data_IF_980707383020
#
_entry.id   IF_980707383020
#
_cell.length_a   1.000
_cell.length_b   1.000
_cell.length_c   1.000
_cell.angle_alpha   90.00
_cell.angle_beta   90.00
_cell.angle_gamma   90.00
#
_symmetry.space_group_name_H-M   'P 1'
#
loop_
_entity.id
_entity.type
_entity.pdbx_description
1 polymer ?
#
# COMPACT_ATOMS: atom_id res chain seq x y z
N UNK A 1 -0.49 -18.02 27.18
CA UNK A 1 0.39 -17.35 28.10
C UNK A 1 1.22 -17.49 28.51
N UNK A 2 2.79 -18.14 28.54
CA UNK A 2 2.82 -18.74 29.45
C UNK A 2 3.89 -18.07 30.52
N UNK A 3 4.95 -16.82 29.79
CA UNK A 3 6.39 -16.27 30.57
C UNK A 3 6.21 -14.35 30.04
N UNK A 4 6.09 -13.11 31.04
CA UNK A 4 6.55 -12.30 30.47
C UNK A 4 8.17 -12.46 30.51
N UNK A 5 8.88 -12.05 29.68
CA UNK A 5 10.71 -11.98 29.73
C UNK A 5 10.56 -10.13 29.45
N UNK A 6 11.20 -9.89 29.99
CA UNK A 6 12.00 -8.31 30.10
C UNK A 6 13.26 -8.49 28.84
N UNK A 7 12.47 -7.72 27.68
CA UNK A 7 13.32 -8.08 26.26
C UNK A 7 13.29 -6.22 25.89
N UNK A 8 14.60 -6.15 25.67
CA UNK A 8 14.68 -4.84 24.80
C UNK A 8 14.40 -5.22 23.29
N UNK A 9 13.56 -4.46 22.98
CA UNK A 9 13.76 -3.89 21.50
C UNK A 9 14.08 -3.33 20.74
N UNK A 10 14.64 -3.44 19.75
CA UNK A 10 15.59 -2.63 18.76
C UNK A 10 15.64 -2.83 17.27
N UNK A 11 15.70 -1.47 16.62
CA UNK A 11 15.17 -1.17 15.17
C UNK A 11 16.57 -1.25 14.12
N UNK A 12 16.32 -1.86 13.15
CA UNK A 12 17.65 -1.69 11.90
C UNK A 12 17.44 -1.18 10.63
N UNK A 13 17.99 0.53 10.73
CA UNK A 13 18.10 1.34 9.98
C UNK A 13 18.73 1.05 8.65
N UNK A 14 17.79 0.95 7.28
CA UNK A 14 18.31 1.61 6.25
C UNK A 14 17.57 2.50 5.84
N UNK A 15 18.14 3.84 5.23
CA UNK A 15 17.88 5.19 5.29
C UNK A 15 16.86 5.61 4.09
N UNK A 16 15.59 5.74 4.58
CA UNK A 16 14.63 6.85 3.58
C UNK A 16 13.70 7.32 4.03
N UNK A 17 13.72 8.95 3.14
CA UNK A 17 13.43 9.81 3.86
C UNK A 17 11.46 10.34 3.23
N UNK A 18 10.91 10.89 4.16
CA UNK A 18 9.39 11.59 3.52
C UNK A 18 9.25 12.69 4.62
N UNK A 19 8.43 13.51 3.51
CA UNK A 19 7.78 14.86 4.25
C UNK A 19 6.33 14.96 3.95
N UNK A 20 5.31 15.31 5.23
CA UNK A 20 4.51 15.48 5.33
C UNK A 20 3.09 15.95 4.43
N UNK A 21 1.89 15.31 5.12
CA UNK A 21 0.31 15.61 4.46
C UNK A 21 0.21 16.88 4.83
N UNK A 22 -1.09 17.10 3.90
CA UNK A 22 -2.55 17.91 4.07
C UNK A 22 -3.59 17.51 3.65
N UNK A 23 -5.14 17.98 4.15
CA UNK A 23 -6.43 17.35 4.19
C UNK A 23 -7.56 18.22 3.24
N UNK A 24 -7.92 17.44 2.89
CA UNK A 24 -9.67 16.97 2.65
C UNK A 24 -10.67 18.44 2.32
N UNK A 25 -11.36 18.78 0.96
CA UNK A 25 -12.40 19.81 0.92
C UNK A 25 -13.52 19.32 0.01
N UNK A 26 -14.55 19.11 -0.06
CA UNK A 26 -15.54 18.42 -0.96
C UNK A 26 -16.20 19.44 -1.97
N UNK A 27 -16.38 18.30 -3.38
CA UNK A 27 -16.75 18.73 -4.74
C UNK A 27 -18.11 19.47 -4.33
N UNK A 28 -18.07 20.51 -5.18
CA UNK A 28 -19.41 21.11 -6.18
C UNK A 28 -19.60 21.20 -7.47
N UNK A 29 -20.04 19.98 -8.26
CA UNK A 29 -19.69 20.23 -9.77
C UNK A 29 -20.53 21.61 -10.49
N UNK A 30 -19.95 22.41 -10.64
CA UNK A 30 -20.36 23.13 -11.67
C UNK A 30 -20.28 23.30 -13.50
N UNK A 31 -21.68 23.02 -13.85
CA UNK A 31 -21.84 23.15 -15.01
C UNK A 31 -21.38 23.75 -16.00
N UNK A 32 -20.84 23.64 -16.87
CA UNK A 32 -20.19 24.73 -17.84
C UNK A 32 -20.23 24.21 -19.49
N UNK A 33 -21.85 23.81 -20.02
CA UNK A 33 -22.45 23.99 -21.02
C UNK A 33 -21.51 24.89 -22.12
N UNK A 34 -20.84 24.55 -23.16
CA UNK A 34 -19.87 25.29 -24.16
C UNK A 34 -20.41 23.99 -25.42
N UNK A 35 -21.01 24.74 -26.02
CA UNK A 35 -21.40 24.36 -27.71
C UNK A 35 -20.29 24.32 -28.40
N UNK A 36 -19.32 23.40 -29.10
CA UNK A 36 -18.19 23.39 -30.11
C UNK A 36 -17.82 21.90 -30.65
N UNK A 37 -18.37 22.00 -31.62
CA UNK A 37 -17.96 20.47 -32.50
C UNK A 37 -17.64 19.48 -32.03
N UNK A 38 -18.56 18.15 -32.53
CA UNK A 38 -18.56 17.05 -32.53
C UNK A 38 -18.02 15.85 -33.24
N UNK A 39 -16.29 15.97 -33.39
CA UNK A 39 -15.06 15.25 -33.94
C UNK A 39 -14.28 15.58 -32.50
N UNK A 40 -14.34 14.78 -31.92
CA UNK A 40 -13.73 13.99 -30.51
C UNK A 40 -12.43 14.34 -30.95
N UNK A 41 -11.48 13.88 -29.97
CA UNK A 41 -9.69 13.85 -29.98
C UNK A 41 -9.18 12.95 -31.27
N UNK A 42 -8.43 13.17 -32.01
CA UNK A 42 -7.54 12.72 -33.55
C UNK A 42 -7.07 11.16 -32.53
N UNK A 43 -6.56 11.29 -31.32
CA UNK A 43 -5.97 10.42 -30.41
C UNK A 43 -5.66 10.81 -29.51
N UNK A 44 -6.46 9.92 -28.40
CA UNK A 44 -6.90 9.77 -27.12
C UNK A 44 -6.15 9.68 -26.42
N UNK A 45 -5.54 10.14 -25.44
CA UNK A 45 -5.33 9.13 -24.17
C UNK A 45 -6.15 8.30 -23.47
N UNK A 46 -5.86 7.06 -23.93
CA UNK A 46 -7.57 6.28 -23.71
C UNK A 46 -7.01 5.82 -22.03
N UNK A 47 -6.55 5.29 -21.48
CA UNK A 47 -6.33 4.55 -20.25
C UNK A 47 -5.14 5.17 -19.69
N UNK A 48 -4.92 5.02 -18.73
CA UNK A 48 -3.38 5.35 -17.79
C UNK A 48 -3.47 4.11 -16.16
N UNK A 49 -2.41 4.14 -16.10
CA UNK A 49 -2.23 3.56 -14.29
C UNK A 49 -1.05 4.73 -13.41
N UNK A 50 -1.24 5.05 -12.56
CA UNK A 50 -0.22 6.25 -11.74
C UNK A 50 0.06 5.57 -10.52
N UNK A 51 -0.71 4.17 -10.30
CA UNK A 51 -0.44 3.92 -8.90
C UNK A 51 -0.28 1.89 -9.25
N UNK A 52 0.67 1.41 -10.11
CA UNK A 52 0.50 0.25 -10.50
C UNK A 52 1.50 -0.96 -9.82
N UNK A 53 0.93 -1.90 -9.44
CA UNK A 53 1.30 -2.52 -7.96
C UNK A 53 1.35 -4.05 -8.61
N UNK A 54 1.48 -4.02 -9.91
CA UNK A 54 1.12 -5.16 -10.51
C UNK A 54 2.69 -6.02 -10.48
N UNK A 55 2.49 -7.53 -10.16
CA UNK A 55 3.48 -8.72 -9.62
C UNK A 55 3.53 -9.80 -10.50
N UNK A 56 4.43 -10.62 -10.34
CA UNK A 56 4.24 -11.85 -11.03
C UNK A 56 3.84 -12.71 -9.94
N UNK A 57 3.32 -13.96 -11.04
CA UNK A 57 2.80 -14.09 -11.44
C UNK A 57 1.40 -12.77 -11.94
N UNK A 58 1.11 -12.29 -13.06
CA UNK A 58 0.87 -11.74 -13.80
C UNK A 58 -0.69 -11.96 -13.50
N UNK A 59 -2.01 -11.27 -13.35
CA UNK A 59 -3.57 -11.32 -13.14
C UNK A 59 -3.75 -10.89 -14.53
N UNK A 60 -5.42 -10.82 -14.30
CA UNK A 60 -5.68 -9.73 -15.53
C UNK A 60 -5.52 -8.34 -15.64
N UNK A 61 -5.26 -7.04 -16.39
CA UNK A 61 -4.81 -6.24 -16.54
C UNK A 61 -3.85 -5.98 -15.74
N UNK A 62 -2.81 -6.83 -15.45
CA UNK A 62 -1.34 -6.45 -15.01
C UNK A 62 -0.69 -6.29 -15.84
N UNK A 63 0.01 -5.80 -16.12
CA UNK A 63 1.39 -5.56 -16.84
C UNK A 63 2.53 -5.05 -15.84
N UNK A 64 3.91 -5.34 -16.39
CA UNK A 64 5.03 -5.20 -16.25
C UNK A 64 5.57 -3.91 -17.59
N UNK A 65 6.63 -3.35 -16.84
CA UNK A 65 7.65 -2.95 -18.02
C UNK A 65 8.79 -4.16 -18.81
N UNK A 66 9.16 -4.35 -19.49
CA UNK A 66 10.13 -5.15 -20.36
C UNK A 66 11.24 -4.99 -19.44
N UNK A 67 11.24 -4.30 -18.12
CA UNK A 67 12.70 -4.44 -17.23
C UNK A 67 12.37 -5.47 -15.44
N UNK A 68 10.91 -5.60 -16.00
CA UNK A 68 10.53 -5.94 -14.87
C UNK A 68 9.62 -5.71 -13.41
N UNK A 69 9.42 -3.89 -14.13
CA UNK A 69 9.15 -2.90 -13.10
C UNK A 69 7.86 -2.48 -13.11
N UNK A 70 6.93 -2.30 -11.70
CA UNK A 70 5.78 -2.19 -11.84
C UNK A 70 5.35 -0.62 -12.28
N UNK A 71 6.16 0.21 -13.16
CA UNK A 71 6.39 1.42 -13.73
C UNK A 71 4.63 1.61 -14.21
N UNK A 72 4.28 2.89 -13.88
CA UNK A 72 2.96 3.71 -14.01
C UNK A 72 3.04 3.63 -15.92
N UNK A 73 1.65 3.50 -16.39
CA UNK A 73 1.71 3.59 -17.81
C UNK A 73 0.45 4.34 -18.59
N UNK A 74 0.79 4.55 -19.51
CA UNK A 74 -0.11 5.47 -20.71
C UNK A 74 -0.34 4.90 -21.69
N UNK A 75 -1.36 4.53 -22.04
CA UNK A 75 -2.46 4.25 -23.31
C UNK A 75 -2.66 5.48 -24.17
N UNK A 76 -2.20 5.27 -25.48
CA UNK A 76 -2.59 6.36 -26.53
C UNK A 76 -3.62 5.14 -27.46
N UNK A 77 -4.48 5.63 -27.90
CA UNK A 77 -5.76 5.36 -28.60
C UNK A 77 -6.19 5.63 -30.34
N UNK A 78 -6.42 5.15 -31.20
CA UNK A 78 -6.53 6.04 -32.10
C UNK A 78 -7.93 5.48 -32.60
N UNK A 79 -9.18 6.31 -32.25
CA UNK A 79 -10.31 5.90 -32.31
C UNK A 79 -10.71 5.94 -33.65
N UNK A 80 -9.96 6.37 -34.61
CA UNK A 80 -10.24 6.71 -36.19
C UNK A 80 -9.98 5.85 -37.29
N UNK A 81 -10.87 5.83 -38.12
CA UNK A 81 -10.59 4.65 -39.32
C UNK A 81 -9.55 4.77 -40.32
N UNK A 82 -8.42 5.80 -39.69
CA UNK A 82 -7.16 5.81 -40.48
C UNK A 82 -6.37 5.88 -39.74
N UNK A 83 -5.30 5.62 -40.45
CA UNK A 83 -3.78 5.24 -39.94
C UNK A 83 -3.37 7.08 -39.97
N UNK A 84 -2.85 7.01 -37.79
CA UNK A 84 -2.22 8.28 -37.66
C UNK A 84 -0.83 8.65 -37.56
N UNK A 85 0.21 8.87 -37.55
CA UNK A 85 1.64 9.38 -37.38
C UNK A 85 2.04 10.52 -36.09
N UNK A 86 2.57 9.50 -35.00
CA UNK A 86 2.76 10.69 -34.06
C UNK A 86 3.80 10.67 -33.73
N UNK A 87 4.86 10.85 -34.16
CA UNK A 87 6.06 11.21 -34.76
C UNK A 87 6.50 12.38 -34.10
N UNK A 88 7.02 12.57 -33.47
CA UNK A 88 7.31 13.77 -32.68
C UNK A 88 6.21 14.88 -32.25
N UNK A 89 5.15 14.06 -31.92
CA UNK A 89 4.36 14.46 -30.83
C UNK A 89 4.65 14.41 -29.21
N UNK A 90 4.34 15.13 -28.43
CA UNK A 90 4.37 15.17 -26.98
C UNK A 90 3.78 14.69 -26.00
N UNK A 91 4.12 13.98 -24.83
CA UNK A 91 3.27 13.85 -23.92
C UNK A 91 3.90 14.93 -22.46
N UNK A 92 2.91 15.24 -21.86
CA UNK A 92 3.08 16.24 -20.55
C UNK A 92 2.93 15.89 -19.64
N UNK A 93 3.12 15.69 -17.97
CA UNK A 93 2.30 16.38 -17.04
C UNK A 93 1.69 17.42 -16.60
N UNK A 94 2.56 18.48 -17.07
CA UNK A 94 2.78 19.64 -16.87
C UNK A 94 1.83 20.56 -18.26
N UNK A 95 0.69 21.48 -17.60
CA UNK A 95 0.13 22.62 -18.04
C UNK A 95 0.66 23.65 -19.02
N UNK A 96 1.55 23.85 -18.31
CA UNK A 96 2.66 25.05 -18.28
C UNK A 96 4.01 24.85 -19.22
N UNK A 97 4.22 23.15 -19.54
CA UNK A 97 4.88 22.53 -20.21
C UNK A 97 4.62 21.60 -21.54
N UNK A 98 4.14 22.29 -22.30
CA UNK A 98 3.54 21.42 -23.47
C UNK A 98 4.50 20.46 -24.06
N UNK A 99 5.72 20.47 -24.07
CA UNK A 99 6.74 20.41 -25.04
C UNK A 99 7.82 19.19 -24.20
N UNK A 100 7.26 18.73 -22.90
CA UNK A 100 8.06 18.05 -21.67
C UNK A 100 8.75 16.59 -22.41
N UNK A 101 7.93 15.51 -22.94
CA UNK A 101 8.78 14.72 -23.07
C UNK A 101 8.15 14.32 -24.70
N UNK A 102 9.48 14.22 -26.19
CA UNK A 102 8.72 14.20 -27.26
C UNK A 102 8.72 13.05 -27.72
N UNK A 103 7.95 12.02 -28.57
CA UNK A 103 8.45 10.66 -29.20
C UNK A 103 9.38 10.91 -30.33
N UNK A 104 10.13 9.66 -30.78
CA UNK A 104 10.95 9.79 -31.74
C UNK A 104 10.35 10.21 -33.27
N UNK A 105 11.13 10.55 -33.96
CA UNK A 105 10.33 10.93 -35.42
C UNK A 105 10.72 9.78 -36.17
N UNK A 106 9.90 9.30 -37.29
CA UNK A 106 10.29 8.73 -38.73
C UNK A 106 10.56 6.96 -38.10
N UNK A 107 9.87 6.65 -37.03
CA UNK A 107 9.68 5.23 -36.68
C UNK A 107 8.28 4.50 -36.92
N UNK A 108 8.09 3.61 -37.71
CA UNK A 108 6.86 2.98 -38.32
C UNK A 108 5.68 2.34 -37.27
N UNK A 109 6.01 2.46 -35.82
CA UNK A 109 5.55 2.21 -34.50
C UNK A 109 4.90 3.14 -34.01
N UNK A 110 5.14 4.58 -34.42
CA UNK A 110 4.29 5.58 -33.84
C UNK A 110 3.64 5.83 -35.19
N UNK A 111 2.77 4.70 -36.03
CA UNK A 111 2.08 4.87 -36.97
C UNK A 111 0.73 4.43 -36.77
N UNK A 112 -0.57 4.59 -35.66
CA UNK A 112 -1.09 3.98 -35.08
C UNK A 112 -1.79 3.64 -36.19
N UNK A 113 -2.28 2.33 -36.46
CA UNK A 113 -3.26 1.86 -37.36
C UNK A 113 -4.81 2.41 -36.75
N UNK A 114 -6.04 2.49 -37.74
CA UNK A 114 -7.61 2.51 -37.33
C UNK A 114 -7.80 1.62 -36.26
N UNK A 115 -7.98 1.77 -35.02
CA UNK A 115 -8.26 1.86 -33.71
C UNK A 115 -7.21 0.91 -32.73
N UNK A 116 -6.01 1.14 -33.27
CA UNK A 116 -5.02 0.87 -32.66
C UNK A 116 -4.45 1.38 -31.48
N UNK A 117 -3.81 1.12 -30.51
CA UNK A 117 -3.22 1.06 -29.29
C UNK A 117 -1.51 1.21 -28.92
N UNK A 118 -1.25 1.97 -28.71
CA UNK A 118 0.23 2.19 -28.20
C UNK A 118 0.99 2.74 -26.45
N UNK A 119 1.34 1.48 -26.09
CA UNK A 119 1.65 1.70 -24.42
C UNK A 119 2.63 2.58 -24.22
N UNK A 120 2.84 3.16 -23.47
CA UNK A 120 4.16 4.08 -23.12
C UNK A 120 4.11 4.22 -21.14
N UNK A 121 5.63 3.72 -20.74
CA UNK A 121 5.48 3.36 -19.69
C UNK A 121 5.78 4.98 -18.67
N UNK A 122 5.32 5.41 -18.08
CA UNK A 122 5.61 6.67 -17.07
C UNK A 122 6.43 6.69 -16.57
N UNK A 123 7.90 6.47 -16.03
CA UNK A 123 8.34 5.93 -15.41
C UNK A 123 9.56 6.36 -15.00
N UNK A 124 10.07 7.76 -15.52
CA UNK A 124 10.65 9.07 -15.35
C UNK A 124 12.48 9.12 -15.63
N UNK A 125 12.25 8.12 -17.10
CA UNK A 125 14.22 8.06 -17.45
C UNK A 125 14.56 9.18 -17.94
N UNK A 126 15.27 9.76 -17.58
CA UNK A 126 15.82 10.59 -18.59
C UNK A 126 17.05 10.57 -19.59
N UNK A 127 17.32 12.07 -20.51
CA UNK A 127 18.61 11.65 -21.05
C UNK A 127 19.94 11.36 -20.63
N UNK A 128 20.09 12.26 -19.27
CA UNK A 128 21.11 12.02 -18.31
C UNK A 128 21.42 10.66 -17.96
N UNK A 129 20.33 9.72 -17.71
CA UNK A 129 20.82 8.59 -16.90
C UNK A 129 20.84 7.60 -18.47
N UNK A 130 20.01 7.68 -19.69
CA UNK A 130 20.10 7.29 -20.81
C UNK A 130 20.55 8.11 -22.15
N UNK A 131 21.90 8.50 -22.42
CA UNK A 131 21.91 9.40 -23.18
C UNK A 131 21.92 8.53 -24.44
N UNK A 132 22.55 7.06 -24.58
CA UNK A 132 23.00 6.30 -25.95
C UNK A 132 21.32 6.12 -26.36
N UNK A 133 20.36 5.88 -25.48
CA UNK A 133 19.30 5.36 -26.00
C UNK A 133 17.55 6.56 -24.98
N UNK A 134 17.78 7.32 -26.17
CA UNK A 134 16.68 8.49 -25.26
C UNK A 134 16.04 8.59 -26.95
N UNK A 135 14.67 8.62 -26.76
CA UNK A 135 14.09 8.16 -25.63
C UNK A 135 13.92 7.07 -25.11
N UNK A 136 13.91 6.78 -24.05
CA UNK A 136 14.33 5.49 -23.60
C UNK A 136 13.39 4.69 -23.69
N UNK A 137 14.07 3.52 -24.53
CA UNK A 137 12.90 2.23 -24.95
C UNK A 137 13.68 1.34 -24.02
N UNK A 138 12.98 0.15 -23.30
CA UNK A 138 13.39 -0.73 -22.72
C UNK A 138 13.65 -2.14 -23.65
N UNK A 139 13.96 -3.39 -23.16
CA UNK A 139 14.36 -4.81 -23.28
C UNK A 139 13.06 -4.99 -24.24
N UNK A 140 11.98 -4.90 -24.04
CA UNK A 140 10.27 -5.48 -24.63
C UNK A 140 9.71 -4.05 -25.70
N UNK A 141 10.21 -3.47 -26.15
CA UNK A 141 10.08 -2.55 -26.97
C UNK A 141 9.36 -1.23 -26.43
N UNK A 142 9.34 -1.07 -25.46
CA UNK A 142 8.05 -0.18 -24.94
C UNK A 142 8.83 1.38 -24.79
N UNK A 143 8.17 2.47 -24.54
CA UNK A 143 8.52 4.01 -24.46
C UNK A 143 8.80 4.21 -22.59
N UNK A 144 9.30 4.73 -22.82
CA UNK A 144 9.92 5.38 -21.25
C UNK A 144 9.66 6.99 -21.65
N UNK A 145 8.67 7.66 -20.53
CA UNK A 145 8.57 9.43 -20.32
C UNK A 145 9.54 9.13 -19.22
N UNK A 146 10.14 11.39 -19.78
CA UNK A 146 11.00 11.59 -18.84
C UNK A 146 10.15 12.00 -17.20
N UNK A 147 9.35 11.64 -17.13
CA UNK A 147 8.23 11.79 -15.50
C UNK A 147 7.63 10.18 -15.18
N UNK A 148 7.07 10.81 -13.91
CA UNK A 148 6.37 9.64 -13.36
C UNK A 148 4.92 10.32 -13.12
N UNK A 149 3.81 9.44 -13.19
CA UNK A 149 2.21 9.61 -12.69
C UNK A 149 2.07 10.22 -11.00
N UNK A 150 1.42 10.98 -10.84
CA UNK A 150 1.22 11.70 -9.41
C UNK A 150 0.16 11.10 -8.93
N UNK A 151 0.03 10.05 -7.78
CA UNK A 151 -1.10 9.53 -7.34
C UNK A 151 -2.13 10.02 -6.64
N UNK A 152 -1.59 11.76 -6.21
CA UNK A 152 -3.03 12.70 -6.26
C UNK A 152 -3.55 13.20 -6.81
N UNK A 153 -2.88 13.50 -8.33
CA UNK A 153 -4.16 13.85 -9.41
C UNK A 153 -3.02 15.08 -9.92
N UNK A 154 -2.83 15.19 -11.34
CA UNK A 154 -1.98 15.91 -12.11
C UNK A 154 -3.02 16.00 -13.11
N UNK A 155 -2.32 17.42 -13.73
CA UNK A 155 -2.70 17.89 -15.71
C UNK A 155 -2.12 16.03 -16.42
N UNK A 156 -2.93 15.84 -17.56
CA UNK A 156 -1.98 14.37 -18.15
C UNK A 156 -2.44 15.11 -19.48
N UNK A 157 -1.62 15.04 -20.53
CA UNK A 157 -1.97 15.86 -21.87
C UNK A 157 -0.96 15.08 -22.60
N UNK A 158 -1.46 15.71 -24.04
CA UNK A 158 -1.01 14.89 -25.27
C UNK A 158 -0.83 16.20 -26.21
N UNK A 159 0.83 16.76 -27.19
CA UNK A 159 0.45 17.98 -27.81
C UNK A 159 1.33 17.21 -29.07
N UNK A 160 0.70 17.89 -30.17
CA UNK A 160 1.10 17.45 -31.71
C UNK A 160 2.57 18.08 -31.59
N UNK A 161 2.91 17.59 -32.91
CA UNK A 161 4.33 17.75 -33.56
C UNK A 161 4.61 19.37 -33.51
N UNK A 162 3.83 20.42 -33.47
CA UNK A 162 3.59 21.78 -33.79
C UNK A 162 3.99 22.30 -32.26
N UNK A 163 3.87 20.99 -30.95
CA UNK A 163 4.46 21.96 -29.69
C UNK A 163 3.18 22.72 -29.19
N UNK A 164 2.15 22.76 -29.52
CA UNK A 164 1.42 23.85 -29.07
C UNK A 164 0.05 23.70 -29.56
N UNK A 165 -0.48 22.87 -29.92
CA UNK A 165 -1.71 22.65 -30.18
C UNK A 165 -2.08 20.80 -29.46
N UNK A 166 -3.28 21.18 -28.29
CA UNK A 166 -3.45 20.05 -27.58
C UNK A 166 -4.57 18.98 -28.24
N UNK A 167 -4.06 17.78 -28.29
CA UNK A 167 -4.82 16.80 -28.88
C UNK A 167 -5.49 16.09 -28.02
N UNK A 168 -5.27 15.80 -27.12
CA UNK A 168 -5.96 15.44 -25.95
C UNK A 168 -5.30 15.56 -24.78
N UNK A 169 -5.87 16.01 -23.58
CA UNK A 169 -6.10 16.05 -22.12
C UNK A 169 -6.91 16.00 -21.40
N UNK A 170 -6.76 14.97 -19.97
CA UNK A 170 -7.10 14.61 -18.91
C UNK A 170 -7.01 15.96 -17.65
N UNK A 171 -8.12 16.96 -17.70
CA UNK A 171 -8.14 18.29 -17.47
C UNK A 171 -9.14 18.50 -17.18
N UNK A 172 -10.56 17.53 -16.71
CA UNK A 172 -11.74 17.68 -16.51
C UNK A 172 -12.32 17.65 -14.70
N UNK A 173 -11.21 17.25 -14.40
CA UNK A 173 -11.14 17.24 -12.77
C UNK A 173 -10.63 18.46 -11.74
N UNK A 174 -10.72 19.34 -11.05
CA UNK A 174 -10.02 20.50 -10.74
C UNK A 174 -9.43 19.68 -9.57
N UNK A 175 -8.78 20.05 -9.25
CA UNK A 175 -7.09 20.03 -8.23
C UNK A 175 -7.21 20.80 -7.28
N UNK A 176 -7.47 22.02 -7.29
CA UNK A 176 -7.39 23.05 -6.39
C UNK A 176 -5.83 24.06 -7.32
N UNK A 177 -6.00 25.00 -6.53
CA UNK A 177 -4.71 25.92 -7.07
C UNK A 177 -5.17 26.67 -8.34
N UNK A 178 -6.17 26.25 -9.29
CA UNK A 178 -6.45 27.01 -10.62
C UNK A 178 -5.98 25.98 -11.53
N UNK A 179 -5.35 24.48 -10.93
CA UNK A 179 -5.12 23.48 -11.86
C UNK A 179 -6.17 21.95 -11.97
N UNK A 180 -6.26 21.58 -13.19
CA UNK A 180 -7.42 20.74 -13.78
C UNK A 180 -6.29 19.58 -14.42
N UNK A 181 -7.46 18.62 -14.01
CA UNK A 181 -6.61 17.34 -14.43
C UNK A 181 -7.01 16.00 -14.15
N UNK A 182 -6.44 14.63 -13.85
CA UNK A 182 -6.98 13.40 -13.31
C UNK A 182 -7.13 13.65 -12.20
N UNK A 183 -8.28 12.68 -11.49
CA UNK A 183 -8.16 12.83 -9.80
C UNK A 183 -7.04 12.25 -9.41
N UNK A 184 -7.47 12.06 -7.46
CA UNK A 184 -6.68 11.06 -7.10
C UNK A 184 -6.79 9.68 -7.47
N UNK A 185 -5.53 8.92 -7.60
CA UNK A 185 -5.72 7.64 -8.21
C UNK A 185 -5.60 6.35 -6.85
N UNK A 186 -6.05 5.08 -7.02
CA UNK A 186 -5.88 4.07 -6.31
C UNK A 186 -4.79 3.11 -7.23
N UNK A 187 -4.34 1.99 -6.09
CA UNK A 187 -3.57 0.94 -6.50
C UNK A 187 -4.35 0.05 -7.04
N UNK A 188 -3.79 -0.25 -8.45
CA UNK A 188 -4.09 -0.90 -9.60
C UNK A 188 -5.69 -0.89 -10.11
N UNK A 189 -5.81 0.29 -10.17
CA UNK A 189 -7.29 0.92 -10.31
C UNK A 189 -7.04 1.95 -11.29
N UNK A 190 -7.35 1.54 -12.74
CA UNK A 190 -6.39 2.79 -13.84
C UNK A 190 -7.63 3.97 -14.15
N UNK A 191 -7.69 4.62 -14.92
CA UNK A 191 -8.38 6.18 -15.27
C UNK A 191 -8.29 6.03 -16.71
N UNK A 192 -9.29 6.35 -17.37
CA UNK A 192 -9.49 6.74 -18.60
C UNK A 192 -10.56 7.46 -19.49
N UNK A 193 -11.25 6.91 -20.43
CA UNK A 193 -12.13 7.54 -21.08
C UNK A 193 -13.04 6.44 -21.39
N UNK A 194 -14.20 5.81 -21.55
CA UNK A 194 -15.29 5.32 -21.72
C UNK A 194 -16.26 6.34 -21.79
N UNK A 195 -16.74 5.77 -23.66
CA UNK A 195 -17.93 6.69 -23.94
C UNK A 195 -17.78 7.81 -23.85
N UNK A 196 -16.37 8.69 -24.68
CA UNK A 196 -16.18 10.08 -24.47
C UNK A 196 -16.21 10.52 -23.12
N UNK A 197 -16.48 10.09 -21.89
CA UNK A 197 -16.38 10.48 -20.72
C UNK A 197 -15.32 10.18 -19.98
N UNK A 198 -14.17 11.00 -19.18
CA UNK A 198 -13.37 10.78 -18.27
C UNK A 198 -13.56 9.71 -16.77
N UNK A 199 -13.74 8.58 -16.47
CA UNK A 199 -13.99 7.90 -15.78
C UNK A 199 -12.94 6.93 -15.24
N UNK A 200 -13.03 6.40 -13.77
CA UNK A 200 -12.34 4.96 -13.50
C UNK A 200 -12.49 3.26 -13.92
N UNK A 201 -12.06 2.97 -14.55
CA UNK A 201 -12.22 1.46 -15.14
C UNK A 201 -12.64 0.58 -14.32
N UNK A 202 -12.22 0.65 -13.12
CA UNK A 202 -11.69 -0.64 -11.95
C UNK A 202 -10.17 -1.89 -12.31
N UNK A 203 -11.03 -2.44 -13.87
CA UNK A 203 -9.75 -3.39 -14.11
C UNK A 203 -9.09 -2.89 -15.16
N UNK A 204 -7.64 -2.35 -15.31
CA UNK A 204 -6.84 -2.06 -16.25
C UNK A 204 -6.88 -2.96 -17.86
N UNK A 205 -7.04 -2.03 -19.07
CA UNK A 205 -7.45 -2.99 -20.31
C UNK A 205 -5.79 -2.51 -21.13
N UNK A 206 -5.16 -2.47 -20.62
CA UNK A 206 -4.07 -2.60 -21.68
C UNK A 206 -3.62 -2.95 -22.97
N UNK A 207 -3.82 -2.34 -24.17
CA UNK A 207 -3.79 -2.55 -25.63
C UNK A 207 -5.04 -3.10 -26.12
N UNK A 208 -6.24 -3.44 -24.85
CA UNK A 208 -7.77 -3.35 -25.90
C UNK A 208 -8.73 -2.36 -25.39
N UNK A 209 -9.69 -2.38 -25.92
CA UNK A 209 -11.03 -1.23 -25.51
C UNK A 209 -11.29 -1.23 -23.97
N UNK A 210 -11.40 -0.21 -23.31
CA UNK A 210 -11.43 0.04 -21.77
C UNK A 210 -13.06 -0.73 -22.04
N UNK A 211 -13.49 -1.05 -20.64
CA UNK A 211 -14.09 -1.85 -19.89
C UNK A 211 -15.47 -0.83 -19.42
N UNK A 212 -16.83 -1.70 -18.94
CA UNK A 212 -17.46 -0.28 -18.81
C UNK A 212 -17.31 -0.09 -17.05
N UNK A 213 -17.25 1.32 -16.64
CA UNK A 213 -16.40 1.97 -15.63
C UNK A 213 -17.15 1.87 -14.18
N UNK A 214 -16.44 1.77 -13.03
CA UNK A 214 -16.83 1.94 -11.98
C UNK A 214 -17.67 3.06 -11.77
N UNK A 215 -18.63 2.97 -11.07
CA UNK A 215 -19.39 3.98 -10.56
C UNK A 215 -19.12 4.87 -8.94
N UNK A 216 -18.14 4.62 -8.55
CA UNK A 216 -17.37 4.65 -7.56
C UNK A 216 -16.21 3.86 -6.61
N UNK A 217 -15.65 4.21 -5.33
CA UNK A 217 -15.55 2.79 -4.76
C UNK A 217 -16.60 2.89 -3.44
N UNK A 218 -16.38 1.45 -2.73
CA UNK A 218 -16.96 1.09 -1.58
C UNK A 218 -15.48 1.95 -0.47
N UNK A 219 -16.70 2.12 0.36
CA UNK A 219 -15.99 2.58 2.13
C UNK A 219 -15.51 0.96 2.71
N UNK A 220 -14.33 2.01 3.41
CA UNK A 220 -13.81 0.32 4.02
C UNK A 220 -14.40 -0.08 5.12
N UNK A 221 -14.49 -1.33 4.99
CA UNK A 221 -15.64 -1.87 6.75
C UNK A 221 -15.22 -0.93 8.11
N UNK A 222 -15.80 -0.73 9.51
CA UNK A 222 -15.81 -0.49 9.84
C UNK A 222 -16.59 -1.42 10.98
N UNK A 223 -15.14 -1.47 11.88
CA UNK A 223 -15.97 -2.21 13.40
C UNK A 223 -16.27 -1.60 14.84
N UNK A 224 -16.93 -2.19 15.17
CA UNK A 224 -17.49 -1.76 16.78
C UNK A 224 -16.62 -1.84 17.79
N UNK A 225 -15.57 -2.64 17.75
CA UNK A 225 -14.56 -2.97 18.58
C UNK A 225 -13.39 -2.92 17.95
N UNK A 226 -12.40 -2.23 18.41
CA UNK A 226 -11.12 -2.29 17.51
C UNK A 226 -10.39 -3.64 18.26
N UNK A 227 -9.52 -3.88 17.22
CA UNK A 227 -8.68 -4.63 17.75
C UNK A 227 -7.53 -5.33 18.92
N UNK A 228 -7.03 -5.67 19.34
CA UNK A 228 -6.23 -5.62 20.94
C UNK A 228 -6.50 -6.74 21.66
N UNK A 229 -5.98 -6.44 22.93
CA UNK A 229 -5.76 -7.64 24.02
C UNK A 229 -7.48 -8.07 24.77
N UNK A 230 -7.83 -8.79 25.00
CA UNK A 230 -9.31 -8.82 25.69
C UNK A 230 -9.23 -10.19 26.74
N UNK A 231 -9.64 -9.85 27.81
CA UNK A 231 -9.71 -11.05 28.84
C UNK A 231 -10.60 -11.47 28.81
N UNK A 232 -11.99 -11.65 28.05
CA UNK A 232 -13.36 -12.05 27.63
C UNK A 232 -13.39 -12.48 26.39
N UNK A 233 -14.73 -12.86 25.76
CA UNK A 233 -14.94 -13.33 24.20
C UNK A 233 -15.54 -11.78 23.82
N UNK A 234 -15.31 -11.70 22.75
CA UNK A 234 -15.92 -10.28 22.42
C UNK A 234 -16.86 -10.31 21.08
N UNK A 235 -18.05 -9.07 21.17
CA UNK A 235 -19.27 -9.47 20.20
C UNK A 235 -18.92 -8.25 19.37
N UNK A 236 -18.64 -8.33 17.99
CA UNK A 236 -17.49 -7.18 17.03
C UNK A 236 -19.12 -7.06 15.64
N UNK A 237 -19.45 -6.24 15.80
CA UNK A 237 -20.37 -5.55 14.76
C UNK A 237 -20.10 -5.09 13.40
N UNK A 238 -19.90 -5.38 12.48
CA UNK A 238 -19.24 -4.45 11.25
C UNK A 238 -20.38 -3.75 10.33
N UNK A 239 -19.89 -2.55 10.28
CA UNK A 239 -20.46 -1.50 9.32
C UNK A 239 -19.89 -0.97 7.94
N UNK A 240 -20.57 -0.23 7.20
CA UNK A 240 -19.82 0.14 5.49
C UNK A 240 -20.90 1.54 5.48
N UNK A 241 -20.36 2.75 5.50
CA UNK A 241 -21.03 4.18 5.14
C UNK A 241 -21.49 3.83 3.59
N UNK A 242 -20.91 2.69 3.02
CA UNK A 242 -21.80 3.01 1.27
C UNK A 242 -23.05 1.98 1.71
N UNK A 243 -24.11 2.83 1.02
CA UNK A 243 -24.98 2.61 1.16
C UNK A 243 -25.29 1.04 0.33
N UNK A 244 -26.38 -0.06 0.59
CA UNK A 244 -26.21 -1.33 -0.15
C UNK A 244 -25.14 -1.87 -0.50
N UNK A 245 -23.86 -1.58 0.06
CA UNK A 245 -23.05 -2.41 0.46
C UNK A 245 -23.21 -4.04 1.14
N UNK A 246 -22.40 -4.90 0.51
CA UNK A 246 -22.17 -6.36 1.49
C UNK A 246 -21.13 -6.82 1.91
N UNK A 247 -20.89 -7.05 2.89
CA UNK A 247 -19.72 -7.36 3.64
C UNK A 247 -19.24 -8.85 4.20
N UNK A 248 -17.61 -9.35 3.50
CA UNK A 248 -17.68 -10.00 3.68
C UNK A 248 -16.59 -10.74 4.39
N UNK A 249 -16.04 -11.16 5.18
CA UNK A 249 -15.38 -11.80 5.98
C UNK A 249 -14.84 -13.45 6.44
N UNK A 250 -13.57 -13.44 6.46
CA UNK A 250 -12.61 -14.34 6.90
C UNK A 250 -11.85 -14.34 8.17
N UNK A 251 -11.64 -15.46 8.73
CA UNK A 251 -10.68 -15.57 9.91
C UNK A 251 -9.75 -16.41 9.87
N UNK A 252 -9.45 -17.22 8.80
CA UNK A 252 -8.48 -18.40 8.12
C UNK A 252 -7.32 -17.73 7.54
N UNK A 253 -7.23 -16.07 7.95
CA UNK A 253 -5.80 -15.49 7.03
C UNK A 253 -6.15 -15.31 5.19
N UNK A 254 -7.42 -15.99 4.52
CA UNK A 254 -7.39 -15.74 3.46
C UNK A 254 -8.30 -14.72 3.12
N UNK A 255 -7.61 -13.73 1.78
CA UNK A 255 -8.48 -12.41 1.23
C UNK A 255 -10.00 -12.86 1.15
N UNK A 256 -10.97 -11.81 1.23
CA UNK A 256 -12.54 -12.05 1.62
C UNK A 256 -12.53 -11.51 0.17
N UNK A 257 -13.39 -11.82 -0.72
CA UNK A 257 -14.28 -12.25 -1.95
C UNK A 257 -15.36 -11.94 -1.98
N UNK A 258 -16.01 -12.07 -3.09
CA UNK A 258 -17.28 -11.68 -3.49
C UNK A 258 -17.90 -12.98 -2.51
N UNK A 259 -17.18 -14.07 -3.23
CA UNK A 259 -17.70 -15.88 -2.80
C UNK A 259 -16.63 -16.71 -1.91
N UNK A 260 -15.82 -15.74 -1.12
CA UNK A 260 -15.03 -15.79 0.08
C UNK A 260 -14.99 -15.13 1.20
N UNK A 261 -15.31 -16.33 1.88
CA UNK A 261 -15.73 -15.98 3.40
C UNK A 261 -17.05 -15.69 3.89
N UNK A 262 -17.28 -15.77 5.09
CA UNK A 262 -18.88 -15.70 5.63
C UNK A 262 -19.44 -14.07 5.50
N UNK A 263 -20.71 -14.09 5.01
CA UNK A 263 -21.44 -12.69 5.27
C UNK A 263 -21.55 -11.81 6.16
N UNK A 264 -21.31 -10.39 6.56
CA UNK A 264 -21.57 -9.71 7.71
C UNK A 264 -22.37 -8.72 7.43
N UNK A 265 -23.27 -8.47 8.47
CA UNK A 265 -24.35 -8.22 8.30
C UNK A 265 -24.65 -6.78 9.65
N UNK A 266 -25.05 -5.78 9.16
CA UNK A 266 -25.55 -4.53 10.19
C UNK A 266 -26.52 -5.32 11.41
N UNK A 267 -25.82 -5.38 12.27
CA UNK A 267 -26.95 -6.20 13.19
C UNK A 267 -26.66 -7.48 13.89
N UNK A 268 -26.01 -8.44 13.12
CA UNK A 268 -25.41 -9.86 13.38
C UNK A 268 -23.88 -10.07 14.19
N UNK A 269 -23.64 -10.20 15.63
CA UNK A 269 -22.78 -9.92 15.84
C UNK A 269 -21.95 -10.90 15.82
N UNK A 270 -20.56 -10.41 15.23
CA UNK A 270 -19.54 -12.01 14.99
C UNK A 270 -18.81 -12.10 16.27
N UNK A 271 -18.90 -13.24 16.93
CA UNK A 271 -18.25 -13.68 18.31
C UNK A 271 -17.24 -14.37 18.23
N UNK A 272 -16.39 -13.49 19.02
CA UNK A 272 -14.85 -14.04 19.52
C UNK A 272 -14.53 -14.50 20.88
N UNK A 273 -14.50 -15.88 20.29
CA UNK A 273 -13.64 -16.91 21.86
C UNK A 273 -12.79 -16.88 21.73
N UNK A 274 -11.92 -16.93 20.84
CA UNK A 274 -10.67 -17.26 20.49
C UNK A 274 -10.06 -16.37 20.14
N UNK A 275 -8.52 -16.31 20.13
CA UNK A 275 -7.61 -15.37 18.89
C UNK A 275 -7.57 -15.56 17.77
N UNK A 276 -8.22 -14.65 16.96
CA UNK A 276 -8.53 -14.28 15.70
C UNK A 276 -7.63 -13.21 14.93
N UNK A 277 -7.29 -13.37 13.44
CA UNK A 277 -7.22 -12.54 12.99
C UNK A 277 -8.76 -12.35 11.87
N UNK A 278 -9.68 -11.12 12.11
CA UNK A 278 -10.32 -10.63 11.16
C UNK A 278 -10.24 -10.01 10.10
N UNK A 279 -10.63 -10.93 9.02
CA UNK A 279 -9.86 -9.78 7.25
C UNK A 279 -11.87 -9.28 7.07
N UNK A 280 -11.80 -8.37 6.71
CA UNK A 280 -13.46 -7.55 6.23
C UNK A 280 -13.01 -7.11 4.97
N UNK A 281 -14.52 -7.25 3.75
CA UNK A 281 -14.24 -6.29 2.78
C UNK A 281 -15.43 -6.37 2.24
N UNK A 282 -15.83 -5.33 1.67
CA UNK A 282 -17.08 -4.57 1.27
C UNK A 282 -16.75 -4.93 -0.06
N UNK A 283 -18.39 -5.38 -0.50
CA UNK A 283 -18.50 -5.18 -2.16
C UNK A 283 -19.99 -4.67 -2.47
N UNK A 284 -19.97 -3.86 -4.08
CA UNK A 284 -21.28 -3.34 -4.18
C UNK A 284 -21.35 -3.79 -5.64
N UNK A 285 -22.35 -4.22 -6.59
CA UNK A 285 -22.16 -4.47 -8.03
C UNK A 285 -22.04 -2.99 -8.66
N UNK A 286 -21.26 -3.13 -9.60
CA UNK A 286 -20.62 -1.72 -10.26
C UNK A 286 -19.58 -0.83 -9.46
N UNK A 287 -19.37 -1.26 -8.20
CA UNK A 287 -18.41 -0.39 -7.81
C UNK A 287 -16.89 -1.18 -7.43
N UNK A 288 -15.71 -0.25 -7.14
CA UNK A 288 -14.35 -1.12 -6.67
C UNK A 288 -14.44 -1.26 -5.75
N UNK A 289 -13.95 -2.90 -5.56
CA UNK A 289 -14.68 -3.38 -3.62
C UNK A 289 -13.64 -2.37 -2.65
N UNK A 290 -14.10 -2.12 -1.88
CA UNK A 290 -13.05 -1.42 -0.59
C UNK A 290 -12.07 -2.16 -0.25
N UNK A 291 -11.45 -1.11 0.20
CA UNK A 291 -9.58 -1.57 0.92
C UNK A 291 -10.45 -3.09 1.75
N UNK A 292 -9.33 -3.58 2.37
CA UNK A 292 -9.26 -5.22 3.62
C UNK A 292 -8.71 -4.15 4.78
N UNK A 293 -10.65 -4.66 5.74
CA UNK A 293 -10.03 -4.30 7.01
C UNK A 293 -9.61 -5.00 7.59
N UNK A 294 -8.49 -5.11 8.08
CA UNK A 294 -7.62 -6.52 8.82
C UNK A 294 -8.15 -6.04 10.50
N UNK A 295 -8.20 -6.76 11.46
CA UNK A 295 -8.36 -6.75 13.14
C UNK A 295 -7.60 -7.81 14.20
N UNK A 296 -7.03 -7.64 14.98
CA UNK A 296 -6.23 -8.81 15.52
C UNK A 296 -6.71 -8.75 16.37
N UNK A 297 -7.61 -9.80 17.00
CA UNK A 297 -8.42 -9.80 18.41
C UNK A 297 -7.35 -10.77 19.10
N UNK A 298 -6.75 -11.12 20.31
CA UNK A 298 -6.38 -11.73 21.09
C UNK A 298 -6.30 -11.68 22.24
N UNK A 299 -6.98 -13.47 22.74
CA UNK A 299 -7.94 -13.59 23.98
C UNK A 299 -6.56 -13.84 24.77
N UNK A 300 -6.08 -12.98 25.69
CA UNK A 300 -5.64 -13.16 27.19
C UNK A 300 -6.26 -13.84 28.15
N UNK A 301 -5.89 -14.91 29.31
CA UNK A 301 -5.80 -14.89 30.14
C UNK A 301 -6.05 -13.94 31.43
N UNK A 302 -7.20 -13.48 31.99
CA UNK A 302 -7.32 -12.42 32.93
C UNK A 302 -6.25 -12.40 33.82
N UNK A 303 -5.87 -13.19 34.35
CA UNK A 303 -5.00 -13.10 35.23
C UNK A 303 -3.67 -12.30 34.49
N UNK A 304 -3.71 -12.35 33.59
CA UNK A 304 -2.12 -11.64 32.45
C UNK A 304 -3.38 -10.59 32.15
N UNK A 305 -4.34 -10.24 31.73
CA UNK A 305 -5.27 -9.21 31.24
C UNK A 305 -5.13 -7.93 32.42
N UNK A 306 -4.71 -7.96 33.75
CA UNK A 306 -4.92 -7.41 34.68
C UNK A 306 -3.42 -6.95 35.02
N UNK A 307 -2.11 -7.07 34.18
CA UNK A 307 -1.18 -6.69 34.39
C UNK A 307 -0.96 -5.31 33.91
N UNK A 308 -0.21 -4.91 34.61
CA UNK A 308 0.43 -3.56 33.63
C UNK A 308 1.61 -2.80 34.03
N UNK A 309 2.38 -2.38 33.14
CA UNK A 309 3.93 -1.74 33.65
C UNK A 309 4.10 -0.47 33.30
N UNK A 310 5.46 0.00 33.70
CA UNK A 310 5.76 0.97 32.99
C UNK A 310 6.73 1.02 31.75
N UNK A 311 6.93 -0.21 31.42
CA UNK A 311 7.44 -0.39 30.02
C UNK A 311 6.41 -0.60 29.09
N UNK A 312 6.64 -0.21 27.81
CA UNK A 312 5.34 -0.67 26.69
C UNK A 312 4.88 -2.20 26.74
N UNK A 313 3.77 -2.91 26.62
CA UNK A 313 3.67 -4.53 26.34
C UNK A 313 3.50 -4.63 24.68
N UNK A 314 4.38 -5.70 24.58
CA UNK A 314 4.20 -6.68 23.21
C UNK A 314 3.76 -7.53 23.36
N UNK A 315 2.75 -8.03 22.70
CA UNK A 315 2.01 -9.34 22.80
C UNK A 315 1.94 -9.79 21.40
N UNK A 316 2.78 -11.03 20.95
CA UNK A 316 2.76 -12.03 20.28
C UNK A 316 2.18 -13.28 19.98
N UNK A 317 1.25 -13.78 19.31
CA UNK A 317 0.79 -14.89 18.99
C UNK A 317 0.78 -15.57 17.96
N UNK A 318 1.33 -16.76 18.11
CA UNK A 318 1.81 -17.72 16.49
C UNK A 318 0.60 -18.50 16.37
N UNK A 319 -0.79 -18.47 16.82
CA UNK A 319 -1.64 -19.14 16.68
C UNK A 319 -1.50 -20.94 16.67
N UNK A 320 -0.79 -20.71 17.95
CA UNK A 320 0.00 -21.87 18.42
C UNK A 320 0.76 -23.18 17.40
N UNK A 321 1.29 -21.98 16.51
CA UNK A 321 2.72 -22.32 15.73
C UNK A 321 3.79 -22.36 16.71
N UNK A 322 4.84 -23.07 16.52
CA UNK A 322 5.84 -23.44 17.38
C UNK A 322 7.23 -22.36 16.47
N UNK A 323 7.89 -21.84 16.90
CA UNK A 323 8.89 -21.26 16.29
C UNK A 323 9.87 -22.23 16.50
N UNK A 324 10.38 -22.26 15.02
CA UNK A 324 11.36 -23.35 14.60
C UNK A 324 12.71 -22.52 15.14
N UNK A 325 12.99 -23.51 15.94
CA UNK A 325 14.64 -23.28 16.89
C UNK A 325 15.68 -24.03 16.04
N UNK A 326 15.43 -23.47 15.18
CA UNK A 326 16.50 -24.24 13.52
C UNK A 326 18.13 -22.92 13.03
N UNK A 327 18.72 -23.37 13.56
CA UNK A 327 20.01 -22.15 13.11
C UNK A 327 20.20 -21.97 11.80
N UNK A 328 20.46 -22.84 11.23
CA UNK A 328 20.55 -23.16 9.98
C UNK A 328 19.76 -22.64 8.93
N UNK A 329 18.33 -22.59 8.95
CA UNK A 329 17.46 -22.75 8.24
C UNK A 329 16.72 -21.36 8.41
N UNK A 330 16.51 -21.19 9.51
CA UNK A 330 16.33 -19.85 10.30
C UNK A 330 14.60 -19.40 9.87
N UNK A 331 13.93 -20.43 9.76
CA UNK A 331 12.01 -20.75 9.28
C UNK A 331 11.74 -19.82 9.90
N UNK A 332 11.05 -18.79 9.63
CA UNK A 332 10.13 -18.00 10.44
C UNK A 332 8.55 -18.50 10.46
N UNK A 333 7.96 -18.38 11.72
CA UNK A 333 6.84 -18.49 12.08
C UNK A 333 6.11 -17.29 11.88
N UNK A 334 4.77 -17.18 10.96
CA UNK A 334 3.53 -16.44 10.92
C UNK A 334 3.26 -16.18 12.31
N UNK A 335 3.28 -14.83 13.02
CA UNK A 335 2.35 -14.25 14.00
C UNK A 335 1.59 -13.29 13.48
N UNK A 336 0.63 -12.83 14.82
CA UNK A 336 0.35 -11.25 14.88
C UNK A 336 0.73 -10.76 16.17
N UNK A 337 1.32 -9.29 16.10
CA UNK A 337 1.33 -8.74 17.18
C UNK A 337 0.47 -7.34 17.51
N UNK A 338 0.44 -7.38 18.76
CA UNK A 338 -0.12 -6.44 19.33
C UNK A 338 0.77 -5.27 20.20
N UNK A 339 0.72 -3.68 20.06
CA UNK A 339 1.78 -3.65 20.77
C UNK A 339 0.81 -1.97 21.65
N UNK A 340 1.21 -2.13 22.55
CA UNK A 340 0.73 -0.75 23.91
C UNK A 340 1.74 -0.03 24.65
N UNK A 341 1.65 0.95 24.13
CA UNK A 341 2.84 1.86 24.83
C UNK A 341 1.97 2.38 26.35
N UNK A 342 3.38 2.83 26.90
CA UNK A 342 3.54 3.98 27.75
C UNK A 342 3.08 5.31 27.47
N UNK A 343 2.32 6.23 27.99
CA UNK A 343 2.61 7.34 27.61
C UNK A 343 1.91 8.58 29.31
N UNK A 344 2.52 9.71 29.36
CA UNK A 344 2.25 10.29 30.47
C UNK A 344 1.03 11.03 30.77
N UNK A 345 -0.13 11.37 29.67
CA UNK A 345 -1.39 10.73 29.39
C UNK A 345 -2.20 10.27 30.15
N UNK A 346 -1.92 8.47 29.36
CA UNK A 346 -2.36 7.33 29.82
C UNK A 346 -1.91 6.93 30.71
N UNK A 347 -0.89 6.38 31.32
CA UNK A 347 -0.28 5.99 32.25
C UNK A 347 0.49 4.73 32.22
N UNK A 348 0.44 3.91 33.06
CA UNK A 348 1.25 2.15 32.65
C UNK A 348 0.21 1.84 31.52
N UNK A 349 1.26 0.77 30.61
CA UNK A 349 0.71 0.06 29.64
C UNK A 349 -0.09 -0.73 30.46
N UNK A 350 -1.16 -1.45 29.74
CA UNK A 350 -1.84 -2.51 29.95
C UNK A 350 -2.56 -3.22 28.96
N UNK A 351 -3.32 -4.90 28.87
CA UNK A 351 -3.92 -5.30 28.10
C UNK A 351 -5.17 -4.80 27.78
N UNK A 352 -5.87 -3.78 28.40
CA UNK A 352 -7.22 -3.16 27.92
C UNK A 352 -6.79 -2.19 28.03
N UNK A 353 -5.08 -1.13 27.67
CA UNK A 353 -4.89 0.15 27.26
C UNK A 353 -5.33 0.61 25.56
N UNK A 354 -5.02 1.67 25.47
CA UNK A 354 -5.09 1.75 23.30
C UNK A 354 -3.88 1.28 23.28
N UNK A 355 -4.04 0.46 21.88
CA UNK A 355 -3.73 -0.04 20.91
C UNK A 355 -2.36 0.83 19.82
N UNK A 356 -1.17 0.95 19.71
CA UNK A 356 -0.47 1.70 19.23
C UNK A 356 0.03 1.00 17.93
N UNK A 357 -0.36 -0.65 17.86
CA UNK A 357 -0.22 -1.07 16.76
C UNK A 357 -0.89 -2.55 16.65
N UNK A 358 -1.28 -3.25 16.19
CA UNK A 358 -2.04 -4.17 15.81
C UNK A 358 -1.29 -4.82 14.41
N UNK A 359 -1.41 -5.99 14.08
CA UNK A 359 -1.02 -6.07 12.57
C UNK A 359 -0.17 -7.81 12.46
N UNK A 360 -0.48 -8.49 10.88
CA UNK A 360 0.53 -9.32 10.93
C UNK A 360 2.11 -9.34 10.98
N UNK A 361 2.85 -10.37 11.34
CA UNK A 361 4.26 -10.36 11.39
C UNK A 361 5.07 -11.52 11.06
N UNK A 362 6.12 -11.69 10.95
CA UNK A 362 6.62 -12.94 11.51
C UNK A 362 7.77 -13.29 12.33
N UNK A 363 7.95 -14.36 12.91
CA UNK A 363 9.03 -14.09 13.86
C UNK A 363 9.44 -15.09 14.08
N UNK A 364 11.30 -15.11 14.17
CA UNK A 364 12.14 -16.53 14.23
C UNK A 364 13.59 -16.11 15.02
N UNK A 365 13.85 -17.31 15.68
CA UNK A 365 15.04 -17.41 16.48
C UNK A 365 16.00 -16.65 15.77
N UNK A 366 16.60 -15.99 16.88
CA UNK A 366 18.07 -14.88 16.38
C UNK A 366 19.29 -15.20 17.20
N UNK A 367 20.40 -15.29 16.32
CA UNK A 367 21.53 -14.96 17.54
C UNK A 367 22.19 -16.22 16.93
N UNK A 368 23.86 -15.80 17.14
CA UNK A 368 24.82 -17.24 16.94
C UNK A 368 25.32 -17.67 17.83
N UNK A 369 25.65 -17.50 19.00
CA UNK A 369 26.45 -17.94 20.35
C UNK A 369 25.32 -18.40 21.18
N UNK A 370 23.93 -17.53 21.18
CA UNK A 370 22.91 -17.12 22.07
C UNK A 370 21.59 -18.42 21.66
N UNK A 371 21.72 -18.58 20.64
CA UNK A 371 20.66 -19.27 20.11
C UNK A 371 19.84 -20.06 20.48
N UNK A 372 20.78 -21.00 21.24
CA UNK A 372 20.54 -22.03 22.00
C UNK A 372 19.92 -21.71 24.06
N UNK A 373 20.41 -20.46 23.96
CA UNK A 373 19.79 -19.93 25.17
C UNK A 373 18.66 -19.42 25.48
N UNK A 374 17.66 -20.21 26.78
CA UNK A 374 16.66 -20.81 27.03
C UNK A 374 15.97 -19.16 27.23
N UNK A 375 15.96 -17.93 26.59
CA UNK A 375 15.05 -17.13 26.87
C UNK A 375 14.87 -16.21 25.53
N UNK A 376 15.23 -16.99 24.65
CA UNK A 376 14.40 -16.66 23.15
C UNK A 376 15.00 -15.27 22.66
N UNK A 377 16.09 -14.88 21.72
CA UNK A 377 16.25 -13.89 21.04
C UNK A 377 15.57 -14.03 19.74
N UNK A 378 14.92 -13.01 19.25
CA UNK A 378 13.83 -12.85 17.69
C UNK A 378 14.37 -11.95 17.20
N UNK A 379 14.41 -12.17 16.04
CA UNK A 379 14.24 -11.51 14.73
C UNK A 379 12.53 -11.56 14.35
N UNK A 380 11.64 -10.03 14.37
CA UNK A 380 10.06 -9.72 14.16
C UNK A 380 10.28 -8.86 13.31
N UNK A 381 9.11 -9.22 12.45
CA UNK A 381 9.37 -8.74 10.85
C UNK A 381 7.84 -8.32 10.64
N UNK A 382 7.12 -7.08 10.52
CA UNK A 382 6.01 -6.58 10.23
C UNK A 382 5.93 -6.94 8.76
N UNK A 383 4.19 -7.30 8.61
CA UNK A 383 3.88 -7.13 7.51
C UNK A 383 2.59 -6.55 7.03
N UNK A 384 2.24 -6.13 5.98
CA UNK A 384 1.13 -6.20 5.29
C UNK A 384 -0.41 -7.48 5.42
N UNK A 385 -1.53 -7.41 5.01
CA UNK A 385 -2.29 -8.49 4.64
C UNK A 385 -1.89 -9.31 3.36
N UNK A 386 -1.39 -8.93 2.96
CA UNK A 386 -0.08 -9.87 1.64
C UNK A 386 0.82 -10.34 2.01
N UNK A 387 1.11 -10.55 3.04
CA UNK A 387 2.71 -10.70 3.77
C UNK A 387 3.80 -10.21 3.12
N UNK A 388 3.59 -9.24 2.74
CA UNK A 388 4.86 -8.31 2.03
C UNK A 388 5.15 -7.36 3.42
N UNK A 389 6.71 -6.79 3.03
CA UNK A 389 7.10 -5.96 4.47
C UNK A 389 6.62 -4.83 4.51
N UNK A 390 6.35 -4.16 5.89
CA UNK A 390 5.51 -3.28 6.03
C UNK A 390 6.26 -2.16 7.13
N UNK A 391 6.85 -1.10 6.87
CA UNK A 391 7.31 -0.34 7.33
C UNK A 391 5.81 0.27 8.74
N UNK A 392 6.62 -0.15 10.08
CA UNK A 392 5.24 0.61 10.88
C UNK A 392 6.32 1.54 12.12
N UNK A 393 5.79 2.83 12.21
CA UNK A 393 6.75 3.47 13.61
C UNK A 393 6.30 2.76 15.11
N UNK A 394 6.97 2.45 15.64
CA UNK A 394 6.76 1.57 16.81
C UNK A 394 7.55 2.03 17.83
N UNK A 395 6.10 2.65 18.60
CA UNK A 395 6.69 2.71 20.02
C UNK A 395 7.68 4.05 20.05
N UNK A 396 7.40 5.21 19.72
CA UNK A 396 8.06 6.33 19.47
C UNK A 396 9.23 6.03 18.81
N UNK A 397 9.40 5.30 17.90
CA UNK A 397 10.53 5.07 17.78
C UNK A 397 10.56 4.85 15.79
N UNK A 398 11.27 5.40 14.66
CA UNK A 398 10.89 5.81 13.44
C UNK A 398 10.10 4.34 12.82
N UNK A 399 9.49 4.04 11.90
CA UNK A 399 9.12 3.21 10.52
C UNK A 399 10.37 2.52 10.16
N UNK A 400 10.07 1.04 10.79
CA UNK A 400 10.66 0.46 10.08
C UNK A 400 10.26 -1.21 9.93
N UNK A 401 9.96 -2.76 9.27
CA UNK A 401 9.10 -3.61 8.83
C UNK A 401 10.44 -4.44 9.72
N UNK A 402 11.81 -4.02 10.04
CA UNK A 402 12.84 -5.21 10.52
C UNK A 402 12.85 -4.55 11.84
N UNK A 403 12.64 -5.37 13.22
CA UNK A 403 12.71 -5.38 14.54
C UNK A 403 13.39 -6.54 15.15
N UNK A 404 14.29 -6.30 16.38
CA UNK A 404 14.58 -7.53 17.20
C UNK A 404 14.22 -7.26 18.93
N UNK A 405 14.13 -8.36 19.09
CA UNK A 405 13.44 -8.96 20.42
C UNK A 405 14.65 -9.60 21.07
N UNK A 406 15.46 -8.86 21.75
CA UNK A 406 16.76 -9.03 22.61
C UNK A 406 16.08 -9.34 24.04
N UNK A 407 16.11 -10.73 23.99
CA UNK A 407 16.94 -11.09 25.87
C UNK A 407 18.27 -11.01 26.11
N UNK A 408 18.82 -10.17 26.94
CA UNK A 408 19.89 -10.56 27.10
C UNK A 408 20.54 -11.29 28.21
N UNK A 409 20.82 -12.83 27.92
CA UNK A 409 21.34 -13.53 28.83
C UNK A 409 22.80 -13.40 29.16
N UNK A 410 23.34 -12.65 28.55
CA UNK A 410 24.93 -12.54 29.06
C UNK A 410 24.71 -11.14 30.08
N UNK A 411 23.72 -10.41 29.56
CA UNK A 411 23.92 -9.04 30.43
C UNK A 411 22.76 -9.19 31.13
N UNK A 412 22.51 -9.47 32.59
CA UNK A 412 21.57 -8.95 33.21
C UNK A 412 20.83 -7.79 33.56
N UNK A 413 21.65 -6.72 33.30
CA UNK A 413 20.90 -5.31 33.65
C UNK A 413 20.44 -4.79 32.27
N UNK A 414 20.33 -5.31 31.00
CA UNK A 414 20.73 -4.78 29.62
C UNK A 414 20.49 -3.42 29.17
N UNK A 415 21.47 -2.91 29.89
CA UNK A 415 22.11 -1.33 29.97
C UNK A 415 23.17 -1.92 28.62
N UNK A 416 23.73 -2.62 28.26
CA UNK A 416 25.24 -2.76 27.75
C UNK A 416 25.50 -2.54 26.43
N UNK A 417 24.00 -3.02 25.76
CA UNK A 417 24.04 -2.60 23.96
C UNK A 417 23.10 -0.95 24.31
N UNK A 418 22.43 -0.62 25.16
CA UNK A 418 20.98 0.51 25.53
C UNK A 418 21.96 1.98 25.93
N UNK A 419 23.84 1.53 26.31
CA UNK A 419 24.40 2.84 26.75
C UNK A 419 25.41 2.66 25.94
N UNK A 420 26.32 2.01 25.50
CA UNK A 420 26.98 1.85 24.19
C UNK A 420 26.11 2.63 22.86
N UNK A 421 24.90 2.12 22.56
CA UNK A 421 24.26 2.61 21.54
C UNK A 421 23.73 4.25 21.53
N UNK A 422 23.55 4.11 22.92
CA UNK A 422 22.57 5.60 23.50
C UNK A 422 23.98 6.89 22.78
N UNK A 423 25.50 6.32 23.39
CA UNK A 423 26.50 7.26 23.68
C UNK A 423 27.12 7.36 22.07
N UNK A 424 26.98 6.52 20.93
CA UNK A 424 27.36 6.25 20.04
C UNK A 424 26.21 7.33 18.96
N UNK A 425 24.85 6.97 19.13
CA UNK A 425 24.11 8.23 18.70
C UNK A 425 24.27 9.75 19.00
N UNK A 426 24.39 9.74 20.41
CA UNK A 426 24.88 11.37 20.96
C UNK A 426 26.02 11.82 20.62
N UNK A 427 27.23 10.83 19.77
CA UNK A 427 28.19 11.51 19.17
C UNK A 427 27.82 11.65 17.58
N UNK A 428 26.85 11.27 17.42
CA UNK A 428 26.20 11.91 16.04
C UNK A 428 26.66 10.62 14.81
N UNK A 429 26.69 9.35 15.20
CA UNK A 429 26.39 8.31 14.39
C UNK A 429 25.42 7.70 14.39
N UNK A 430 25.35 6.83 13.23
CA UNK A 430 24.33 5.71 13.81
C UNK A 430 24.06 4.72 14.54
N UNK A 431 23.49 4.09 15.19
CA UNK A 431 23.06 2.93 16.07
C UNK A 431 21.97 2.72 16.18
N UNK A 432 21.77 1.54 16.06
CA UNK A 432 19.75 0.85 16.31
C UNK A 432 19.34 1.82 17.41
N UNK A 433 18.14 2.16 17.20
CA UNK A 433 17.31 3.00 18.32
C UNK A 433 16.75 1.46 19.12
N UNK A 434 16.73 1.85 20.50
CA UNK A 434 16.24 0.74 21.16
C UNK A 434 15.60 0.97 22.37
N UNK A 435 14.33 0.18 22.79
CA UNK A 435 13.33 0.09 23.94
C UNK A 435 13.20 -0.90 24.82
N UNK A 436 12.97 -0.55 26.27
CA UNK A 436 12.76 -1.36 27.20
C UNK A 436 11.16 -1.94 26.76
N UNK A 437 10.94 -2.94 26.77
CA UNK A 437 9.21 -3.78 26.46
C UNK A 437 8.81 -4.94 27.63
N UNK A 438 7.69 -5.17 27.76
CA UNK A 438 7.03 -6.34 28.17
C UNK A 438 6.51 -7.33 27.12
N UNK A 439 7.82 -8.51 26.83
CA UNK A 439 6.93 -9.13 25.92
C UNK A 439 6.28 -10.42 26.58
N UNK A 440 4.86 -10.61 25.90
CA UNK A 440 3.83 -11.90 25.68
C UNK A 440 3.97 -12.91 24.74
N UNK A 441 4.69 -13.90 24.74
CA UNK A 441 4.95 -14.43 23.58
C UNK A 441 3.85 -15.91 24.04
N UNK A 442 3.04 -16.11 23.25
CA UNK A 442 2.26 -17.43 22.81
C UNK A 442 3.02 -18.15 21.38
N UNK A 443 3.67 -19.12 22.35
CA UNK A 443 3.60 -20.59 20.80
C UNK A 443 3.18 -21.73 21.84
N UNK A 444 3.34 -22.97 20.78
CA UNK A 444 2.71 -24.07 20.92
C UNK A 444 3.81 -24.98 21.68
#
# INVERSE_FOLDING_TARGET
>A
MSRSIPVLIGCILLSGVYGPFAVGGRMEAADLSGSGDDSGPAILINEFLADNKSESPLEHGEILDGNGDSSDWIELHNPSNSAIDIGGWYLTDNSGLKTKWQFPKGMTRLVLPPGGYLLVFASGKTQAEHPDNYPYVDPAGYFHTNFKLSQEGEYLGLTGADGTTTIHAHDRVKLGGGEWGYPEQRENVSYGVYENEPCYLGEPTPGIANQEPVAGFVDRPDVSVKGGCYARTVDIILSCDTPGASIRCTTDGTAPSPVNGFTCGAGSPIHVDRSITLMAQAFKPGFQSSEVRIETYVLVDPAVAAFSSNLPIVVIDTFGQSIPNDKVNRTPARCQAVMIDTDEAIGPAGFAGPVDFEGPGQIRYRGESTYAQGRGQFAFEIQDEYGQDKDAALLGMPAESDWVLTSEVIDYTLLKCEVAFKWFRDMGHYAPRQRYVEVYLNER
#
